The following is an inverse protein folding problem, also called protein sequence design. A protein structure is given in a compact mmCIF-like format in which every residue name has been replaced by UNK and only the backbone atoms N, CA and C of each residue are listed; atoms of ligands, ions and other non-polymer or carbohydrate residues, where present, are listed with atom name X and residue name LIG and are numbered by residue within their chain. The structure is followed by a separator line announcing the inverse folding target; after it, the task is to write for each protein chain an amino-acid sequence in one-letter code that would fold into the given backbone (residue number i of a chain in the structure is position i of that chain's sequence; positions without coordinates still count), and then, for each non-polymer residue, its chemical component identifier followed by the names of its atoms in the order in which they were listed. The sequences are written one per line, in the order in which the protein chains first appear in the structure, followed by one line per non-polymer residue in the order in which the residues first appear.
data_IF_863418255072
#
_entry.id   IF_863418255072
#
_cell.length_a   1.000
_cell.length_b   1.000
_cell.length_c   1.000
_cell.angle_alpha   90.00
_cell.angle_beta   90.00
_cell.angle_gamma   90.00
#
_symmetry.space_group_name_H-M   'P 1'
#
loop_
_entity.id
_entity.type
_entity.pdbx_description
1 polymer ?
#
# COMPACT_ATOMS: atom_id res chain seq x y z
N UNK A 1 -20.28 -16.96 -2.26
CA UNK A 1 -18.82 -16.44 -2.17
C UNK A 1 -17.80 -17.36 -2.97
N UNK A 2 -17.57 -16.99 -4.39
CA UNK A 2 -16.46 -16.92 -5.00
C UNK A 2 -15.04 -17.32 -4.19
N UNK A 3 -14.41 -18.19 -4.54
CA UNK A 3 -13.58 -18.22 -3.95
C UNK A 3 -12.37 -17.34 -4.78
N UNK A 4 -12.11 -16.22 -3.69
CA UNK A 4 -11.12 -14.85 -4.39
C UNK A 4 -9.30 -15.65 -3.76
N UNK A 5 -8.80 -15.18 -4.38
CA UNK A 5 -7.25 -15.96 -4.42
C UNK A 5 -6.60 -14.60 -3.65
N UNK A 6 -6.76 -13.49 -3.50
CA UNK A 6 -6.45 -11.89 -3.07
C UNK A 6 -7.23 -11.79 -1.68
N UNK A 7 -7.12 -11.54 -0.70
CA UNK A 7 -7.56 -10.92 0.41
C UNK A 7 -6.70 -9.53 0.59
N UNK A 8 -6.73 -8.15 -0.14
CA UNK A 8 -6.45 -6.96 0.28
C UNK A 8 -6.74 -6.40 1.87
N UNK A 9 -6.74 -6.24 2.32
CA UNK A 9 -6.57 -5.21 3.87
C UNK A 9 -6.31 -3.85 3.76
N UNK A 10 -6.97 -2.67 3.52
CA UNK A 10 -6.56 -1.65 2.77
C UNK A 10 -7.15 -0.21 3.45
N UNK A 11 -6.12 0.62 3.81
CA UNK A 11 -6.91 2.17 3.34
C UNK A 11 -7.24 2.84 2.01
N UNK A 12 -8.66 2.89 2.42
CA UNK A 12 -9.08 3.46 1.35
C UNK A 12 -9.50 4.91 1.37
N UNK A 13 -8.88 5.60 0.46
CA UNK A 13 -8.74 7.14 0.42
C UNK A 13 -9.59 7.63 -1.06
N UNK A 14 -10.01 8.83 -1.18
CA UNK A 14 -9.97 9.66 -1.84
C UNK A 14 -8.82 10.70 -2.29
N UNK A 15 -8.18 10.51 -2.85
CA UNK A 15 -6.96 11.32 -3.77
C UNK A 15 -6.92 12.97 -4.39
N UNK A 16 -7.06 13.72 -3.36
CA UNK A 16 -6.79 15.13 -4.17
C UNK A 16 -5.63 15.70 -4.65
N UNK A 17 -5.51 15.34 -5.75
CA UNK A 17 -3.92 15.86 -6.62
C UNK A 17 -4.62 17.50 -6.71
N UNK A 18 -3.49 18.59 -6.49
CA UNK A 18 -3.39 19.78 -6.84
C UNK A 18 -1.82 20.04 -7.60
N UNK A 19 -1.97 20.20 -8.56
CA UNK A 19 -1.65 20.81 -10.00
C UNK A 19 -1.18 21.84 -9.72
N UNK A 20 0.25 22.06 -9.44
CA UNK A 20 0.90 23.59 -9.67
C UNK A 20 1.98 23.73 -10.66
N UNK A 21 1.85 24.61 -11.85
CA UNK A 21 3.00 24.85 -12.92
C UNK A 21 4.17 25.77 -12.45
N UNK A 22 3.81 26.34 -11.85
CA UNK A 22 5.01 27.55 -11.21
C UNK A 22 5.22 27.17 -9.71
N UNK A 23 6.03 26.99 -8.85
CA UNK A 23 6.42 26.71 -7.89
C UNK A 23 7.01 27.47 -7.28
N UNK A 24 7.05 28.85 -8.11
CA UNK A 24 7.53 29.71 -7.65
C UNK A 24 6.62 30.84 -6.25
N UNK A 25 5.70 30.21 -5.83
CA UNK A 25 4.81 31.26 -5.61
C UNK A 25 5.21 31.37 -3.91
N UNK A 26 5.66 32.64 -3.76
CA UNK A 26 6.20 32.86 -2.25
C UNK A 26 5.15 33.00 -1.15
N UNK A 27 3.92 33.90 -1.66
CA UNK A 27 3.01 34.16 -0.76
C UNK A 27 2.07 33.17 -0.09
N UNK A 28 1.41 33.54 0.94
CA UNK A 28 0.54 33.20 1.30
C UNK A 28 -0.50 32.73 1.18
N UNK A 29 -0.91 33.17 0.14
CA UNK A 29 -1.96 32.61 -1.10
C UNK A 29 -1.17 31.63 -1.92
N UNK A 30 -1.79 30.04 -2.25
CA UNK A 30 -1.45 30.07 -3.98
C UNK A 30 -1.87 29.47 -4.41
N UNK A 31 -1.82 29.33 -5.78
CA UNK A 31 -3.22 28.79 -6.68
C UNK A 31 -2.36 27.62 -6.97
N UNK A 32 -3.61 27.10 -7.63
CA UNK A 32 -3.48 25.87 -8.36
C UNK A 32 -3.98 25.58 -9.56
N UNK A 33 -3.28 25.38 -10.72
CA UNK A 33 -4.03 25.50 -11.97
C UNK A 33 -5.24 24.26 -11.91
N UNK A 34 -4.59 23.17 -11.63
CA UNK A 34 -6.29 22.40 -11.91
C UNK A 34 -6.09 21.14 -10.97
N UNK A 35 -7.03 20.69 -10.10
CA UNK A 35 -7.09 19.49 -9.35
C UNK A 35 -8.02 17.88 -9.85
N UNK A 36 -7.65 17.14 -9.55
CA UNK A 36 -8.10 15.66 -9.92
C UNK A 36 -8.50 15.11 -8.55
N UNK A 37 -9.91 14.86 -8.40
CA UNK A 37 -9.88 13.97 -7.33
C UNK A 37 -10.63 12.13 -7.42
N UNK A 38 -9.82 11.50 -7.23
CA UNK A 38 -10.06 10.05 -7.21
C UNK A 38 -10.10 8.82 -6.67
N UNK A 39 -10.66 7.83 -6.64
CA UNK A 39 -10.19 6.88 -5.74
C UNK A 39 -9.30 6.58 -5.37
N UNK A 40 -8.63 6.64 -4.01
CA UNK A 40 -6.85 5.95 -4.06
C UNK A 40 -6.73 5.44 -2.91
N UNK A 41 -5.69 4.98 -2.45
CA UNK A 41 -5.08 4.96 -1.17
C UNK A 41 -4.15 3.89 -1.20
N UNK A 42 -2.95 3.45 -0.60
CA UNK A 42 -2.20 1.98 -1.46
C UNK A 42 -2.29 1.17 -1.38
N UNK A 43 -3.19 0.57 -0.13
CA UNK A 43 -4.31 -0.97 -0.57
C UNK A 43 -5.43 -0.64 -1.50
N UNK A 44 -6.01 0.11 -2.23
CA UNK A 44 -6.99 0.53 -2.77
C UNK A 44 -6.22 0.43 -4.42
N UNK A 45 -5.39 0.54 -4.26
CA UNK A 45 -4.27 0.72 -5.49
C UNK A 45 -3.73 -0.91 -5.59
N UNK A 46 -3.12 -1.35 -4.60
CA UNK A 46 -2.69 -2.82 -4.92
C UNK A 46 -3.89 -3.63 -5.48
N UNK A 47 -5.55 -3.71 -4.64
CA UNK A 47 -6.81 -4.61 -4.69
C UNK A 47 -6.64 -4.18 -6.49
N UNK A 48 -6.71 -2.78 -6.83
CA UNK A 48 -7.50 -2.73 -8.05
C UNK A 48 -6.36 -3.41 -9.39
N UNK A 49 -5.23 -3.21 -8.76
CA UNK A 49 -3.79 -3.43 -10.02
C UNK A 49 -4.08 -5.03 -10.24
N UNK A 50 -4.06 -5.75 -8.58
CA UNK A 50 -4.76 -7.08 -8.83
C UNK A 50 -5.73 -7.59 -9.43
N UNK A 51 -6.85 -7.59 -9.46
CA UNK A 51 -8.08 -7.21 -9.86
C UNK A 51 -7.49 -7.41 -11.28
N UNK A 52 -7.08 -6.21 -11.86
CA UNK A 52 -6.92 -6.03 -13.45
C UNK A 52 -5.96 -6.80 -13.96
N UNK A 53 -4.92 -6.97 -13.24
CA UNK A 53 -4.11 -8.28 -13.39
C UNK A 53 -5.38 -9.93 -13.75
N UNK A 54 -6.34 -9.76 -13.36
CA UNK A 54 -6.85 -11.18 -13.68
C UNK A 54 -7.00 -11.84 -12.13
N UNK A 55 -6.74 -11.17 -10.84
CA UNK A 55 -6.84 -12.22 -9.44
C UNK A 55 -8.30 -11.66 -9.35
N UNK A 56 -8.81 -12.87 -8.52
CA UNK A 56 -10.05 -12.95 -7.64
C UNK A 56 -9.58 -12.48 -6.65
N UNK A 57 -10.23 -10.81 -6.37
CA UNK A 57 -9.60 -10.29 -5.15
C UNK A 57 -11.22 -10.01 -4.05
N UNK A 58 -10.76 -9.96 -2.86
CA UNK A 58 -11.77 -9.52 -1.95
C UNK A 58 -10.80 -8.36 -1.05
N UNK A 59 -11.70 -7.38 -0.89
CA UNK A 59 -11.34 -5.97 -0.22
C UNK A 59 -11.77 -5.46 1.20
N UNK A 60 -11.27 -5.73 2.02
CA UNK A 60 -11.74 -5.03 3.54
C UNK A 60 -10.96 -3.94 4.20
N UNK A 61 -12.22 -3.02 3.87
CA UNK A 61 -11.41 -1.72 4.74
C UNK A 61 -12.75 -0.70 4.69
N UNK A 62 -12.13 0.56 5.56
CA UNK A 62 -13.70 0.97 6.09
C UNK A 62 -13.77 2.97 5.09
N UNK A 63 -14.67 2.90 5.18
CA UNK A 63 -15.21 4.34 4.25
C UNK A 63 -16.36 4.94 5.37
N UNK A 64 -16.27 6.47 5.10
CA UNK A 64 -16.92 7.68 6.03
C UNK A 64 -18.30 7.14 5.38
N UNK A 65 -19.38 7.66 6.26
CA UNK A 65 -20.90 7.92 5.61
C UNK A 65 -20.83 9.37 4.96
N UNK A 66 -19.93 10.27 4.23
CA UNK A 66 -20.02 10.53 3.41
C UNK A 66 -19.51 11.24 2.29
N UNK A 67 -19.77 11.92 1.11
CA UNK A 67 -20.18 11.82 0.07
C UNK A 67 -18.51 11.06 -0.86
N UNK A 68 -17.24 11.26 -0.12
CA UNK A 68 -16.20 10.30 -1.41
C UNK A 68 -16.53 8.86 0.05
N UNK A 69 -16.83 8.51 0.62
CA UNK A 69 -17.24 7.02 0.68
C UNK A 69 -18.39 6.37 0.05
N UNK A 70 -19.20 7.49 -0.81
CA UNK A 70 -20.16 6.67 -1.64
C UNK A 70 -19.63 6.91 -2.96
N UNK A 71 -18.51 7.46 -3.73
CA UNK A 71 -17.46 7.64 -4.57
C UNK A 71 -16.87 6.31 -4.57
N UNK A 72 -15.98 5.83 -3.58
CA UNK A 72 -15.11 4.94 -2.89
C UNK A 72 -15.62 3.56 -3.19
N UNK A 73 -17.06 3.33 -2.89
CA UNK A 73 -18.13 1.84 -3.12
C UNK A 73 -18.56 2.15 -3.98
N UNK A 74 -18.94 3.39 -4.84
CA UNK A 74 -19.30 3.32 -6.67
C UNK A 74 -17.80 2.35 -6.99
N UNK A 75 -16.75 3.13 -6.92
CA UNK A 75 -15.41 2.29 -7.63
C UNK A 75 -15.25 1.08 -7.20
N UNK A 76 -15.36 0.82 -6.09
CA UNK A 76 -14.84 -0.40 -5.83
C UNK A 76 -15.91 -1.58 -6.09
N UNK A 77 -17.13 -1.58 -6.54
CA UNK A 77 -18.17 -2.38 -7.22
C UNK A 77 -17.73 -2.64 -8.87
N UNK A 78 -17.28 -1.50 -9.20
CA UNK A 78 -16.38 -1.89 -10.50
C UNK A 78 -14.97 -2.78 -11.08
N UNK A 79 -14.13 -1.79 -9.82
CA UNK A 79 -12.84 -2.79 -9.83
C UNK A 79 -12.42 -3.76 -9.32
N UNK A 80 -13.42 -3.99 -8.27
CA UNK A 80 -13.07 -5.27 -7.07
C UNK A 80 -14.00 -6.63 -7.49
N UNK A 81 -13.64 -7.63 -7.19
CA UNK A 81 -14.33 -9.31 -7.11
C UNK A 81 -15.21 -8.86 -5.98
N UNK A 82 -14.97 -8.93 -4.96
CA UNK A 82 -15.64 -9.19 -3.82
C UNK A 82 -15.08 -7.54 -2.75
N UNK A 83 -16.71 -6.28 -2.85
CA UNK A 83 -16.23 -5.61 -1.73
C UNK A 83 -17.10 -5.45 -0.57
N UNK A 84 -17.54 -6.95 -0.29
CA UNK A 84 -18.47 -7.13 0.51
C UNK A 84 -18.41 -6.92 1.89
N UNK A 85 -16.73 -6.76 2.24
CA UNK A 85 -15.79 -6.89 3.65
C UNK A 85 -15.83 -5.41 3.53
N UNK A 86 -15.66 -4.39 2.84
CA UNK A 86 -15.62 -2.63 3.04
C UNK A 86 -17.21 -2.68 3.60
N UNK A 87 -16.97 -1.64 5.33
CA UNK A 87 -18.02 -1.27 5.90
C UNK A 87 -17.93 0.19 5.45
N UNK A 88 -19.16 0.69 6.08
CA UNK A 88 -19.30 2.03 6.05
C UNK A 88 -19.11 2.43 7.52
N UNK A 89 -18.79 3.49 8.10
CA UNK A 89 -18.71 4.04 9.42
C UNK A 89 -19.38 5.04 9.51
N UNK A 90 -19.46 6.17 10.46
CA UNK A 90 -20.27 7.61 10.82
C UNK A 90 -19.03 8.56 10.10
N UNK A 91 -18.69 9.22 10.10
CA UNK A 91 -17.67 10.59 9.50
C UNK A 91 -17.41 10.11 8.40
N UNK A 92 -16.18 10.74 8.24
CA UNK A 92 -15.13 11.16 7.34
C UNK A 92 -14.66 9.97 6.67
N UNK A 93 -14.91 9.57 4.98
CA UNK A 93 -13.61 8.82 4.80
C UNK A 93 -11.99 9.44 4.69
N UNK A 94 -10.75 8.43 4.82
CA UNK A 94 -9.38 8.98 4.19
C UNK A 94 -9.66 9.33 2.72
N UNK A 95 -8.48 10.51 3.22
CA UNK A 95 -8.42 11.67 2.09
C UNK A 95 -7.00 12.02 1.98
N UNK A 96 -6.19 11.95 1.11
CA UNK A 96 -5.23 12.46 0.85
C UNK A 96 -4.93 13.83 -0.46
N UNK A 97 -4.79 14.69 0.60
CA UNK A 97 -4.02 16.09 -0.32
C UNK A 97 -2.97 15.75 -0.52
N UNK A 98 -2.52 16.05 -2.13
CA UNK A 98 -1.73 15.66 -3.06
C UNK A 98 -1.15 17.16 -3.73
N UNK A 99 0.20 17.85 -3.09
CA UNK A 99 0.62 18.81 -4.03
C UNK A 99 1.93 18.38 -5.16
N UNK A 100 1.00 18.61 -6.16
CA UNK A 100 2.64 18.50 -7.50
C UNK A 100 2.62 19.67 -7.42
N UNK A 101 4.12 19.63 -7.71
CA UNK A 101 4.59 20.85 -8.68
C UNK A 101 5.71 20.42 -8.81
N UNK A 102 5.33 21.44 -10.88
CA UNK A 102 6.52 20.79 -11.69
C UNK A 102 8.32 21.36 -11.12
N UNK A 103 9.51 20.26 -10.74
CA UNK A 103 10.30 20.21 -10.40
C UNK A 103 10.52 20.07 -9.13
N UNK A 104 8.99 19.52 -8.61
CA UNK A 104 10.03 19.69 -6.78
C UNK A 104 8.73 18.39 -6.79
N UNK A 105 9.54 17.73 -5.41
CA UNK A 105 8.94 16.57 -4.84
C UNK A 105 7.30 17.11 -4.14
N UNK A 106 6.48 15.89 -4.39
CA UNK A 106 4.92 16.12 -4.25
C UNK A 106 4.95 16.01 -2.66
N UNK A 107 4.32 17.08 -2.06
CA UNK A 107 3.93 17.04 -1.21
C UNK A 107 2.35 16.13 -0.77
N UNK A 108 2.45 15.87 0.58
CA UNK A 108 1.17 14.21 0.78
C UNK A 108 0.51 14.84 2.54
N UNK A 109 -0.80 15.24 2.50
CA UNK A 109 -1.35 14.85 4.00
C UNK A 109 -2.52 14.32 3.99
N UNK A 110 -2.05 13.27 5.06
CA UNK A 110 -2.91 12.41 5.05
C UNK A 110 -3.72 12.44 5.91
N UNK A 111 -5.52 12.39 5.59
CA UNK A 111 -6.29 12.17 6.42
C UNK A 111 -7.12 10.67 6.74
N UNK A 112 -6.24 10.31 7.62
CA UNK A 112 -6.90 8.97 8.34
C UNK A 112 -8.19 8.59 8.05
N UNK A 113 -9.08 9.62 8.45
CA UNK A 113 -10.95 9.46 8.37
C UNK A 113 -10.86 7.66 8.63
N UNK A 114 -11.94 7.26 8.02
CA UNK A 114 -12.63 6.30 8.73
C UNK A 114 -11.74 5.02 8.38
N UNK A 115 -10.43 4.95 7.72
CA UNK A 115 -9.21 3.65 8.40
C UNK A 115 -8.88 3.60 9.72
N UNK A 116 -9.02 4.76 10.50
CA UNK A 116 -9.05 4.62 12.12
C UNK A 116 -9.64 3.30 12.58
N UNK A 117 -11.11 3.03 12.07
CA UNK A 117 -11.68 2.12 12.49
C UNK A 117 -11.53 0.50 11.91
N UNK A 118 -10.36 0.87 11.07
CA UNK A 118 -9.94 -0.72 11.04
C UNK A 118 -9.19 -1.35 12.47
N UNK A 119 -9.94 -1.77 13.58
CA UNK A 119 -9.66 -2.38 14.30
C UNK A 119 -8.99 -3.78 14.76
N UNK A 120 -8.90 -4.30 15.41
CA UNK A 120 -8.32 -5.39 16.31
C UNK A 120 -9.81 -6.35 16.12
N UNK A 121 -10.75 -5.68 16.46
CA UNK A 121 -12.09 -6.64 16.30
C UNK A 121 -12.14 -7.36 14.95
N UNK A 122 -12.57 -5.88 14.21
CA UNK A 122 -12.88 -6.26 12.57
C UNK A 122 -11.90 -7.09 12.35
N UNK A 123 -10.53 -6.55 12.41
CA UNK A 123 -9.86 -7.76 12.24
C UNK A 123 -10.13 -9.55 12.12
N UNK A 124 -10.22 -9.53 13.05
CA UNK A 124 -11.02 -11.19 14.04
C UNK A 124 -11.90 -11.65 13.37
N UNK A 125 -12.78 -10.51 12.89
CA UNK A 125 -14.17 -10.67 12.58
C UNK A 125 -13.44 -11.28 10.90
N UNK A 126 -12.44 -11.18 10.43
CA UNK A 126 -12.13 -11.78 9.16
C UNK A 126 -11.01 -12.85 9.06
N UNK A 127 -11.35 -13.42 10.28
CA UNK A 127 -10.09 -14.41 9.92
C UNK A 127 -10.34 -15.85 9.51
N UNK A 128 -11.90 -16.11 9.16
CA UNK A 128 -12.52 -16.74 8.36
C UNK A 128 -12.15 -17.04 6.58
N UNK A 129 -12.10 -15.04 6.72
CA UNK A 129 -11.66 -15.12 5.17
C UNK A 129 -9.91 -15.29 4.62
N UNK A 130 -9.21 -14.41 5.57
CA UNK A 130 -7.73 -14.62 5.45
C UNK A 130 -7.83 -16.46 5.58
N UNK A 131 -8.14 -17.03 6.13
CA UNK A 131 -8.12 -18.80 6.33
C UNK A 131 -8.49 -19.26 4.61
N UNK A 132 -9.31 -18.28 4.08
CA UNK A 132 -9.84 -18.97 2.56
C UNK A 132 -9.05 -18.85 1.52
N UNK A 133 -7.89 -17.51 1.71
CA UNK A 133 -7.42 -16.81 0.22
C UNK A 133 -5.93 -17.66 0.27
N UNK A 134 -5.04 -17.67 -0.78
CA UNK A 134 -3.92 -18.19 -1.24
C UNK A 134 -2.72 -17.03 -0.86
N UNK A 135 -3.13 -15.57 -0.85
CA UNK A 135 -2.45 -14.41 -0.27
C UNK A 135 -3.26 -13.35 0.75
N UNK A 136 -2.63 -12.39 1.62
CA UNK A 136 -3.02 -11.70 2.09
C UNK A 136 -1.76 -10.54 1.79
N UNK A 137 -2.56 -9.39 1.27
CA UNK A 137 -2.14 -8.21 1.00
C UNK A 137 -2.37 -7.21 1.70
N UNK A 138 -1.09 -6.86 2.69
CA UNK A 138 -1.45 -5.74 4.30
C UNK A 138 -0.32 -4.70 4.04
N UNK A 139 -0.87 -3.71 4.89
CA UNK A 139 0.27 -2.52 4.83
C UNK A 139 -0.44 -1.75 6.29
N UNK A 140 0.48 -0.43 6.34
CA UNK A 140 0.30 0.21 7.22
C UNK A 140 -0.54 1.47 7.12
N UNK A 141 -0.76 1.60 6.11
CA UNK A 141 -1.66 2.61 6.05
C UNK A 141 -2.99 2.39 6.45
N UNK A 142 -3.16 1.41 7.52
CA UNK A 142 -4.12 0.94 8.74
C UNK A 142 -3.55 0.97 9.71
N UNK A 143 -4.09 0.65 10.94
CA UNK A 143 -3.44 1.06 12.68
C UNK A 143 -2.44 -0.55 12.46
N UNK A 144 -1.51 -0.18 13.41
CA UNK A 144 -0.25 -0.97 13.13
C UNK A 144 -1.03 -2.52 13.96
N UNK A 145 -1.49 -2.49 15.02
CA UNK A 145 -1.75 -3.38 16.04
C UNK A 145 -2.64 -4.26 14.87
N UNK A 146 -3.50 -3.51 14.15
CA UNK A 146 -4.68 -4.42 13.03
C UNK A 146 -3.39 -4.71 11.97
N UNK A 147 -2.65 -4.55 11.05
CA UNK A 147 -2.07 -4.91 10.66
C UNK A 147 -0.84 -6.37 11.07
N UNK A 148 -0.93 -6.16 12.57
CA UNK A 148 0.23 -7.48 13.26
C UNK A 148 -0.51 -7.90 13.41
N UNK A 149 -1.90 -7.99 13.43
CA UNK A 149 -3.21 -9.02 13.99
C UNK A 149 -3.37 -10.06 12.51
N UNK A 150 -3.31 -9.76 11.83
CA UNK A 150 -4.13 -10.03 10.49
C UNK A 150 -2.26 -10.65 9.91
N UNK A 151 -1.61 -10.60 9.68
CA UNK A 151 -0.28 -11.36 9.60
C UNK A 151 -0.26 -12.68 10.70
N UNK A 152 -0.19 -12.30 11.93
CA UNK A 152 -0.15 -13.62 12.87
C UNK A 152 -1.79 -14.37 12.53
N UNK A 153 -3.26 -13.76 12.41
CA UNK A 153 -4.34 -14.68 11.68
C UNK A 153 -3.90 -15.64 10.22
N UNK A 154 -2.79 -14.77 9.76
CA UNK A 154 -2.73 -15.68 8.43
C UNK A 154 -1.04 -16.65 8.26
N UNK A 155 -0.51 -16.72 9.41
CA UNK A 155 0.54 -17.52 9.75
C UNK A 155 -0.26 -18.61 10.26
N UNK A 156 -1.25 -18.49 11.05
CA UNK A 156 -2.02 -19.61 12.07
C UNK A 156 -2.51 -20.48 10.83
N UNK A 157 -3.16 -19.76 9.71
CA UNK A 157 -4.11 -20.44 8.82
C UNK A 157 -3.17 -21.03 7.55
N UNK A 158 -1.82 -20.84 7.54
CA UNK A 158 -0.89 -21.21 6.75
C UNK A 158 -1.21 -20.39 5.45
N UNK A 159 -1.79 -19.15 5.22
CA UNK A 159 -1.87 -18.36 4.32
C UNK A 159 -0.65 -17.30 4.11
N UNK A 160 -0.08 -17.31 2.92
CA UNK A 160 0.53 -16.58 2.74
C UNK A 160 0.84 -14.93 2.66
N UNK A 161 1.62 -13.95 3.36
CA UNK A 161 1.40 -13.04 2.84
C UNK A 161 2.57 -12.03 2.54
N UNK A 162 1.83 -10.85 1.90
CA UNK A 162 2.64 -9.56 1.43
C UNK A 162 2.75 -8.47 2.36
N UNK A 163 3.39 -8.13 2.62
CA UNK A 163 3.12 -6.91 3.44
C UNK A 163 3.87 -5.77 2.83
N UNK A 164 3.83 -4.58 2.16
CA UNK A 164 3.86 -3.40 1.71
C UNK A 164 3.77 -2.48 2.80
N UNK A 165 5.32 -2.10 3.33
CA UNK A 165 5.92 -1.23 4.25
C UNK A 165 5.89 0.10 4.11
N UNK A 166 5.11 0.81 3.47
CA UNK A 166 5.24 2.38 3.00
C UNK A 166 4.50 2.52 4.83
N UNK A 167 5.17 3.85 5.59
CA UNK A 167 5.73 4.84 6.10
C UNK A 167 5.91 3.65 7.37
N UNK A 168 7.18 3.01 6.98
CA UNK A 168 7.59 1.96 8.13
C UNK A 168 8.45 2.65 8.97
N UNK A 169 8.34 1.65 10.18
CA UNK A 169 9.34 1.81 11.09
C UNK A 169 9.92 0.61 11.28
N UNK A 170 10.85 0.61 12.11
CA UNK A 170 11.61 -0.73 12.69
C UNK A 170 10.75 -1.89 12.78
N UNK A 171 10.81 -2.86 12.29
CA UNK A 171 10.05 -4.25 12.37
C UNK A 171 11.07 -5.72 13.02
N UNK A 172 10.74 -6.20 14.11
CA UNK A 172 11.26 -7.22 14.78
C UNK A 172 11.37 -8.41 13.70
N UNK A 173 12.29 -9.40 13.97
CA UNK A 173 12.58 -10.20 12.77
C UNK A 173 11.55 -11.31 13.20
N UNK A 174 10.53 -11.52 14.31
CA UNK A 174 10.29 -11.96 14.62
C UNK A 174 8.80 -11.70 13.92
N UNK A 175 8.59 -10.47 13.19
CA UNK A 175 7.37 -10.22 12.59
C UNK A 175 7.80 -10.65 11.03
N UNK A 176 8.65 -10.18 10.86
CA UNK A 176 9.45 -9.93 9.13
C UNK A 176 9.66 -11.71 8.71
N UNK A 177 9.83 -12.70 9.99
CA UNK A 177 9.90 -14.34 9.38
C UNK A 177 8.87 -15.06 9.50
N UNK A 178 7.31 -13.71 9.80
CA UNK A 178 5.88 -14.33 8.88
C UNK A 178 5.59 -13.77 8.60
N UNK A 179 6.17 -13.20 7.11
CA UNK A 179 5.74 -12.40 5.49
C UNK A 179 6.65 -13.62 4.77
N UNK A 180 6.49 -13.52 3.45
CA UNK A 180 6.41 -13.90 2.54
C UNK A 180 7.19 -13.19 1.40
N UNK A 181 6.61 -11.85 1.55
CA UNK A 181 6.74 -10.85 0.11
C UNK A 181 6.59 -9.72 0.81
N UNK A 182 7.85 -9.19 1.23
CA UNK A 182 8.04 -7.99 1.47
C UNK A 182 8.37 -7.04 0.44
N UNK A 183 7.29 -5.95 -0.03
CA UNK A 183 7.53 -4.67 -0.53
C UNK A 183 7.98 -3.42 -0.05
N UNK A 184 8.69 -2.83 -0.54
CA UNK A 184 9.50 -1.68 0.01
C UNK A 184 9.69 -0.57 -0.86
N UNK A 185 9.78 0.70 -0.69
CA UNK A 185 10.75 1.64 -1.26
C UNK A 185 11.98 1.92 -0.66
N UNK A 186 12.95 2.61 -1.50
CA UNK A 186 14.35 3.20 -1.20
C UNK A 186 13.93 3.87 0.63
N UNK A 187 13.18 4.63 0.16
CA UNK A 187 13.41 5.21 1.32
C UNK A 187 13.03 4.52 2.74
N UNK A 188 11.76 2.84 2.83
CA UNK A 188 11.89 2.59 3.87
C UNK A 188 12.72 1.46 4.25
N UNK A 189 13.66 1.63 3.02
CA UNK A 189 14.98 0.28 3.18
C UNK A 189 15.75 1.17 4.78
N UNK A 190 16.13 2.34 5.30
CA UNK A 190 16.27 3.04 6.04
C UNK A 190 15.77 2.31 7.48
N UNK A 191 14.36 2.40 7.91
CA UNK A 191 13.83 2.14 9.03
C UNK A 191 14.09 0.44 9.01
N UNK A 192 13.92 -0.28 7.93
CA UNK A 192 14.01 -1.52 7.71
C UNK A 192 15.01 -2.57 7.74
N UNK A 193 16.31 -1.76 7.26
CA UNK A 193 17.47 -2.57 6.91
C UNK A 193 18.93 -1.78 7.36
N UNK A 194 18.27 -0.79 8.24
CA UNK A 194 19.87 0.15 9.15
C UNK A 194 20.40 0.33 8.08
N UNK A 195 19.95 1.23 6.91
CA UNK A 195 21.08 1.25 5.29
C UNK A 195 20.05 2.33 4.51
N UNK A 196 20.68 3.02 4.04
CA UNK A 196 20.20 3.73 3.19
C UNK A 196 20.49 3.32 1.00
N UNK A 197 19.06 3.23 0.62
CA UNK A 197 19.14 2.92 -0.63
C UNK A 197 18.92 3.83 -1.74
N UNK A 198 20.36 3.78 -2.25
CA UNK A 198 20.46 5.03 -3.13
C UNK A 198 20.66 4.18 -4.55
N UNK A 199 21.41 3.26 -4.85
CA UNK A 199 21.49 2.58 -6.33
C UNK A 199 20.89 1.12 -5.81
N UNK A 200 21.39 0.02 -7.24
CA UNK A 200 21.01 -1.17 -7.20
C UNK A 200 22.25 -1.73 -6.46
N UNK A 201 23.29 -1.89 -5.97
CA UNK A 201 24.37 -2.61 -5.42
C UNK A 201 24.24 -2.14 -3.79
N UNK A 202 23.09 -1.07 -3.48
CA UNK A 202 22.81 -0.75 -2.07
C UNK A 202 21.60 -1.70 -1.91
N UNK A 203 20.50 -1.16 -3.04
CA UNK A 203 19.48 -2.15 -2.91
C UNK A 203 19.13 -3.71 -3.22
N UNK A 204 20.61 -4.04 -3.53
CA UNK A 204 20.82 -5.90 -3.15
C UNK A 204 21.57 -6.31 -1.83
N UNK A 205 21.93 -5.38 -1.00
CA UNK A 205 22.44 -5.49 0.28
C UNK A 205 21.37 -5.63 1.22
N UNK A 206 20.37 -4.31 0.89
CA UNK A 206 19.45 -4.15 1.97
C UNK A 206 17.92 -5.46 1.87
N UNK A 207 18.26 -5.44 0.78
CA UNK A 207 17.24 -6.57 -0.13
C UNK A 207 17.70 -8.65 1.02
N UNK A 208 18.87 -8.47 0.73
CA UNK A 208 19.97 -9.34 1.18
C UNK A 208 19.71 -9.95 2.91
N UNK A 209 19.92 -8.66 3.04
CA UNK A 209 19.29 -8.26 5.04
C UNK A 209 18.37 -8.38 5.84
N UNK A 210 17.26 -8.41 5.22
CA UNK A 210 15.89 -8.26 4.84
C UNK A 210 15.47 -9.60 5.06
N UNK A 211 15.91 -10.43 3.88
CA UNK A 211 16.10 -12.03 3.84
C UNK A 211 16.57 -12.65 5.18
N UNK A 212 17.99 -12.33 5.51
CA UNK A 212 18.33 -12.70 6.39
C UNK A 212 17.69 -12.77 7.62
N UNK A 213 16.66 -11.39 7.98
CA UNK A 213 15.99 -11.70 9.43
C UNK A 213 14.86 -12.15 8.98
N UNK A 214 14.45 -12.85 8.35
CA UNK A 214 13.35 -13.85 8.06
C UNK A 214 12.11 -13.30 7.05
N UNK A 215 12.04 -12.42 6.22
CA UNK A 215 11.40 -12.67 5.06
C UNK A 215 11.73 -13.97 4.35
N UNK A 216 10.67 -14.70 3.88
CA UNK A 216 10.45 -16.04 3.91
C UNK A 216 10.38 -16.42 2.29
N UNK A 217 10.08 -15.57 1.18
CA UNK A 217 10.18 -15.82 -0.19
C UNK A 217 10.78 -15.03 -0.77
N UNK A 218 10.40 -13.53 -0.59
CA UNK A 218 10.79 -12.61 -1.90
C UNK A 218 10.79 -11.19 -0.67
N UNK A 219 11.78 -10.16 -1.06
CA UNK A 219 11.74 -8.78 -1.02
C UNK A 219 11.62 -8.13 -2.20
N UNK A 220 11.01 -7.12 -2.15
CA UNK A 220 10.78 -6.37 -3.59
C UNK A 220 11.54 -4.85 -3.30
N UNK A 221 11.62 -4.69 -3.61
CA UNK A 221 12.09 -3.16 -3.60
C UNK A 221 12.37 -2.00 -4.75
N UNK A 222 11.90 -1.42 -4.94
CA UNK A 222 11.24 -0.24 -5.80
C UNK A 222 12.44 0.75 -5.87
N UNK A 223 12.87 1.50 -7.03
CA UNK A 223 13.87 2.83 -6.51
C UNK A 223 13.34 4.08 -7.50
N UNK A 224 12.53 4.51 -7.00
CA UNK A 224 11.86 6.49 -7.54
C UNK A 224 11.61 6.19 -8.83
N UNK A 225 10.91 4.88 -9.65
CA UNK A 225 10.28 5.29 -10.82
C UNK A 225 11.33 4.23 -11.94
N UNK A 226 12.21 3.80 -11.97
CA UNK A 226 13.84 3.73 -12.37
C UNK A 226 13.79 1.91 -12.46
N UNK A 227 13.91 1.33 -11.08
CA UNK A 227 14.88 -0.14 -11.16
C UNK A 227 13.26 -0.75 -10.12
N UNK A 228 13.20 -1.19 -10.08
CA UNK A 228 12.15 -2.95 -9.29
C UNK A 228 13.39 -3.91 -9.37
N UNK A 229 13.98 -4.12 -7.73
CA UNK A 229 14.71 -5.14 -7.25
C UNK A 229 13.71 -6.57 -6.67
N UNK A 230 13.91 -7.64 -7.85
CA UNK A 230 13.27 -8.71 -6.80
C UNK A 230 14.65 -9.84 -6.42
N UNK A 231 14.73 -9.59 -4.62
CA UNK A 231 15.36 -10.33 -4.58
C UNK A 231 14.73 -11.84 -3.32
N UNK A 232 15.71 -12.92 -3.63
CA UNK A 232 15.24 -14.18 -3.23
C UNK A 232 15.99 -15.05 -2.56
N UNK A 233 16.09 -15.94 -1.77
CA UNK A 233 17.23 -16.96 -1.09
C UNK A 233 17.96 -17.57 -2.70
N UNK A 234 17.57 -17.74 -3.78
CA UNK A 234 18.27 -18.14 -4.75
C UNK A 234 19.18 -17.21 -5.86
N UNK A 235 18.60 -15.88 -5.53
CA UNK A 235 19.59 -14.27 -6.32
C UNK A 235 18.61 -13.27 -6.04
N UNK A 236 19.03 -12.41 -7.26
CA UNK A 236 18.41 -11.03 -7.73
C UNK A 236 18.28 -11.14 -9.06
N UNK A 237 17.10 -10.57 -9.00
CA UNK A 237 16.66 -9.92 -10.30
C UNK A 237 16.28 -8.58 -10.39
N UNK A 238 16.69 -7.39 -11.25
CA UNK A 238 16.58 -6.36 -11.60
C UNK A 238 15.58 -5.85 -12.71
N UNK A 239 14.36 -5.30 -13.09
CA UNK A 239 13.73 -5.01 -14.00
C UNK A 239 14.00 -2.81 -14.02
N UNK A 240 14.38 -2.43 -15.06
CA UNK A 240 14.71 -1.29 -15.43
C UNK A 240 12.91 -0.81 -16.37
N UNK A 241 12.94 0.76 -15.90
CA UNK A 241 11.36 1.48 -16.60
C UNK A 241 11.69 1.47 -17.80
N UNK A 242 10.80 1.46 -18.72
CA UNK A 242 11.16 2.03 -20.19
C UNK A 242 11.38 3.27 -20.24
N UNK A 243 12.51 4.16 -20.78
CA UNK A 243 13.42 5.84 -21.15
C UNK A 243 11.80 6.17 -21.15
N UNK A 244 10.92 6.11 -21.71
CA UNK A 244 9.70 6.71 -21.59
C UNK A 244 8.53 6.84 -20.76
N UNK A 245 9.01 6.11 -19.58
CA UNK A 245 7.94 5.76 -18.46
C UNK A 245 7.90 6.87 -17.37
N UNK A 246 6.91 7.68 -17.14
CA UNK A 246 6.39 8.78 -16.79
C UNK A 246 5.47 8.28 -16.10
N UNK A 247 5.49 8.48 -14.69
CA UNK A 247 4.75 8.14 -13.35
C UNK A 247 3.49 9.49 -13.18
N UNK A 248 2.67 9.10 -12.98
CA UNK A 248 1.27 9.76 -13.71
C UNK A 248 0.80 10.53 -12.51
N UNK A 249 0.88 9.26 -11.24
CA UNK A 249 0.55 9.19 -9.89
C UNK A 249 2.30 8.62 -9.04
N UNK A 250 2.21 9.04 -8.21
CA UNK A 250 3.16 8.99 -7.44
C UNK A 250 2.88 8.14 -5.91
N UNK A 251 1.75 7.82 -6.03
CA UNK A 251 1.25 7.25 -5.03
C UNK A 251 0.63 5.65 -5.41
N UNK A 252 1.10 5.51 -6.85
CA UNK A 252 0.81 4.29 -7.40
C UNK A 252 2.19 3.56 -7.41
#
# INVERSE_FOLDING_TARGET
MSACDILVIANLNMDLILEQKNSQQTSRKRYADSFTLSPGGNGYNEAVAAARMGATVALAGMIGSDSFGAQLKASLNEEITDSQLVRVVPGSSGLSLILSSAGQENIYWDIVGANACLDEEYIRGLESHIAKVKLLVVGFGVPYASTVLAIRLAQKHGTAVMLVAYQSRPLSDELLSMVDILVLDSREALPLADMEVTNLKSARIAAGMLLKRGVRQAVLLHMKSRFLLAATNGGFTSLEAPKDFHMTDASA
#
